data_IF_261046484931
#
_entry.id   IF_261046484931
#
_cell.length_a   1.000
_cell.length_b   1.000
_cell.length_c   1.000
_cell.angle_alpha   90.00
_cell.angle_beta   90.00
_cell.angle_gamma   90.00
#
_symmetry.space_group_name_H-M   'P 1'
#
loop_
_entity.id
_entity.type
_entity.pdbx_description
1 polymer ?
#
# COMPACT_ATOMS: atom_id res chain seq x y z
N UNK A 1 -62.69 33.94 83.63
CA UNK A 1 -61.19 33.17 83.38
C UNK A 1 -60.92 32.48 82.29
N UNK A 2 -60.19 31.95 81.53
CA UNK A 2 -60.32 31.88 80.46
C UNK A 2 -61.00 30.58 79.35
N UNK A 3 -60.59 30.14 78.13
CA UNK A 3 -61.24 29.28 77.40
C UNK A 3 -62.35 29.12 76.54
N UNK A 4 -62.91 29.46 75.20
CA UNK A 4 -61.86 28.65 74.09
C UNK A 4 -62.49 29.13 72.91
N UNK A 5 -61.42 29.38 71.88
CA UNK A 5 -61.44 29.54 70.92
C UNK A 5 -61.96 29.90 69.28
N UNK A 6 -61.83 30.48 68.62
CA UNK A 6 -62.70 31.06 67.31
C UNK A 6 -61.98 30.72 65.60
N UNK A 7 -61.98 30.75 65.18
CA UNK A 7 -61.70 30.52 63.51
C UNK A 7 -61.32 29.29 62.97
N UNK A 8 -62.07 29.54 61.85
CA UNK A 8 -61.88 28.31 60.68
C UNK A 8 -62.74 28.97 59.53
N UNK A 9 -61.44 29.62 58.68
CA UNK A 9 -61.15 29.56 57.19
C UNK A 9 -60.30 30.28 56.22
N UNK A 10 -60.06 29.40 55.53
CA UNK A 10 -59.24 29.96 53.93
C UNK A 10 -59.00 29.00 53.58
N UNK A 11 -59.26 28.27 52.51
CA UNK A 11 -59.56 28.54 50.81
C UNK A 11 -58.55 28.70 49.87
N UNK A 12 -58.29 27.81 49.36
CA UNK A 12 -58.21 27.79 47.55
C UNK A 12 -56.71 27.51 46.83
N UNK A 13 -55.97 26.77 46.60
CA UNK A 13 -55.38 26.76 45.60
C UNK A 13 -55.65 25.72 44.46
N UNK A 14 -55.98 24.98 43.46
CA UNK A 14 -55.66 24.13 42.65
C UNK A 14 -54.64 24.28 41.68
N UNK A 15 -53.78 23.05 41.27
CA UNK A 15 -52.42 22.82 40.77
C UNK A 15 -53.12 21.95 39.42
N UNK A 16 -52.85 22.77 38.28
CA UNK A 16 -52.75 22.07 36.66
C UNK A 16 -51.68 21.04 36.71
N UNK A 17 -51.74 19.81 36.06
CA UNK A 17 -50.41 19.32 35.79
C UNK A 17 -50.64 18.44 34.24
N UNK A 18 -49.93 19.53 33.40
CA UNK A 18 -49.63 19.51 32.13
C UNK A 18 -48.83 18.72 31.94
N UNK A 19 -48.61 17.44 31.28
CA UNK A 19 -47.84 16.18 31.03
C UNK A 19 -46.76 16.89 29.94
N UNK A 20 -45.39 16.95 30.17
CA UNK A 20 -44.92 17.27 28.98
C UNK A 20 -44.03 15.99 28.58
N UNK A 21 -44.54 15.28 27.84
CA UNK A 21 -44.10 14.20 27.17
C UNK A 21 -43.25 14.39 25.77
N UNK A 22 -41.50 14.35 26.12
CA UNK A 22 -41.04 14.59 25.18
C UNK A 22 -40.96 13.42 24.62
N UNK A 23 -40.82 13.60 23.34
CA UNK A 23 -39.87 13.07 22.25
C UNK A 23 -38.85 12.71 21.99
N UNK A 24 -37.99 11.50 22.26
CA UNK A 24 -36.24 11.69 22.38
C UNK A 24 -36.72 11.41 21.03
N UNK A 25 -36.32 12.22 19.58
CA UNK A 25 -35.64 11.45 18.31
C UNK A 25 -34.57 11.31 18.39
N UNK A 26 -34.21 10.25 18.16
CA UNK A 26 -32.59 9.03 18.16
C UNK A 26 -32.15 9.20 17.04
N UNK A 27 -31.91 10.63 16.18
CA UNK A 27 -31.66 10.58 15.31
C UNK A 27 -30.12 9.26 14.71
N UNK A 28 -30.81 8.51 14.35
CA UNK A 28 -29.62 7.70 13.67
C UNK A 28 -28.67 8.61 12.56
N UNK A 29 -27.41 8.21 13.29
CA UNK A 29 -26.40 9.10 12.31
C UNK A 29 -26.08 7.68 12.07
N UNK A 30 -26.80 7.38 10.86
CA UNK A 30 -25.81 6.46 10.07
C UNK A 30 -24.71 6.82 10.09
N UNK A 31 -23.36 6.51 10.69
CA UNK A 31 -21.96 6.97 10.23
C UNK A 31 -22.13 5.76 8.63
N UNK A 32 -22.33 6.03 7.51
CA UNK A 32 -21.41 4.78 6.17
C UNK A 32 -20.26 4.78 6.62
N UNK A 33 -19.52 3.95 7.41
CA UNK A 33 -18.28 3.77 7.21
C UNK A 33 -18.15 3.46 6.00
N UNK A 34 -17.37 4.08 4.88
CA UNK A 34 -16.94 3.52 3.97
C UNK A 34 -16.72 2.05 3.73
N UNK A 35 -17.71 1.33 2.83
CA UNK A 35 -17.27 0.31 2.36
C UNK A 35 -15.94 -0.27 1.99
N UNK A 36 -14.78 -0.69 2.65
CA UNK A 36 -14.02 -1.10 2.12
C UNK A 36 -13.90 -2.20 1.04
N UNK A 37 -13.82 -2.22 -0.01
CA UNK A 37 -13.06 -3.02 -0.92
C UNK A 37 -12.35 -3.60 -0.75
N UNK A 38 -12.41 -5.06 -1.88
CA UNK A 38 -11.34 -6.39 -1.57
C UNK A 38 -10.03 -5.41 -2.78
N UNK A 39 -8.78 -5.89 -2.02
CA UNK A 39 -7.62 -5.24 -2.80
C UNK A 39 -6.87 -5.94 -3.23
N UNK A 40 -5.90 -5.92 -4.39
CA UNK A 40 -4.81 -6.43 -5.15
C UNK A 40 -3.84 -5.33 -5.24
N UNK A 41 -3.33 -5.53 -4.47
CA UNK A 41 -1.80 -4.44 -4.25
C UNK A 41 -0.01 -5.10 -4.60
N UNK A 42 0.60 -4.22 -4.87
CA UNK A 42 2.03 -5.14 -4.97
C UNK A 42 2.81 -4.55 -3.79
N UNK A 43 3.80 -5.32 -3.19
CA UNK A 43 4.38 -5.64 -2.09
C UNK A 43 5.85 -6.10 -1.99
N UNK A 44 6.54 -4.88 -1.17
CA UNK A 44 6.21 -3.89 -0.83
C UNK A 44 5.89 -2.75 -1.73
N UNK A 45 5.35 -1.68 -1.24
CA UNK A 45 4.79 -0.70 -2.51
C UNK A 45 6.02 0.42 -3.57
N UNK A 46 6.82 0.31 -2.52
CA UNK A 46 8.41 0.93 -3.18
C UNK A 46 9.09 0.35 -2.90
N UNK A 47 10.51 -0.06 -2.82
CA UNK A 47 11.75 -0.78 -2.61
C UNK A 47 12.97 0.19 -3.57
N UNK A 48 14.15 0.60 -2.76
CA UNK A 48 15.07 0.39 -3.83
C UNK A 48 16.07 -0.51 -3.95
N UNK A 49 16.75 -0.43 -4.81
CA UNK A 49 17.46 -1.77 -5.54
C UNK A 49 18.56 -0.99 -6.02
N UNK A 50 19.70 -1.71 -6.13
CA UNK A 50 20.87 -1.62 -6.73
C UNK A 50 20.84 -2.11 -8.36
N UNK A 51 21.45 -1.67 -9.39
CA UNK A 51 21.84 -2.06 -10.72
C UNK A 51 22.63 -3.26 -10.66
N UNK A 52 21.70 -4.14 -11.16
CA UNK A 52 22.25 -5.22 -11.64
C UNK A 52 21.93 -6.61 -10.70
N UNK A 53 21.00 -6.00 -9.03
CA UNK A 53 20.24 -6.72 -8.11
C UNK A 53 18.88 -7.27 -8.51
N UNK A 54 18.76 -8.27 -7.99
CA UNK A 54 17.92 -9.32 -8.30
C UNK A 54 17.26 -9.17 -6.97
N UNK A 55 15.72 -8.93 -7.42
CA UNK A 55 14.96 -8.09 -6.39
C UNK A 55 13.31 -9.22 -6.77
N UNK A 56 12.70 -9.07 -5.42
CA UNK A 56 11.21 -9.49 -5.28
C UNK A 56 10.24 -8.68 -4.99
N UNK A 57 9.13 -9.03 -5.61
CA UNK A 57 7.79 -8.40 -5.04
C UNK A 57 6.53 -9.38 -5.23
N UNK A 58 5.71 -8.81 -4.05
CA UNK A 58 4.48 -10.04 -3.61
C UNK A 58 3.39 -9.16 -4.62
N UNK A 59 2.83 -10.18 -5.61
CA UNK A 59 1.57 -9.63 -5.68
C UNK A 59 0.60 -9.86 -4.36
N UNK A 60 0.12 -9.20 -3.64
CA UNK A 60 -0.92 -9.18 -2.01
C UNK A 60 -2.00 -9.48 -2.41
N UNK A 61 -3.38 -10.35 -1.43
CA UNK A 61 -4.74 -9.77 -2.22
C UNK A 61 -5.08 -10.44 -0.78
N UNK A 62 -6.01 -8.68 -0.65
CA UNK A 62 -7.00 -9.06 0.50
C UNK A 62 -8.77 -9.01 0.05
N UNK A 63 -9.29 -10.04 0.10
CA UNK A 63 -10.68 -10.29 -0.39
C UNK A 63 -11.63 -9.32 0.77
N UNK A 64 -11.30 -8.59 1.59
CA UNK A 64 -11.96 -7.97 2.49
C UNK A 64 -13.28 -8.93 3.43
N UNK A 65 -12.85 -10.04 3.71
CA UNK A 65 -13.71 -10.88 3.76
C UNK A 65 -14.82 -11.93 2.84
N UNK A 66 -14.87 -11.46 1.66
CA UNK A 66 -15.08 -11.80 0.49
C UNK A 66 -14.98 -13.54 0.27
N UNK A 67 -15.53 -14.35 -0.31
CA UNK A 67 -14.97 -15.84 -0.12
C UNK A 67 -14.63 -15.33 -1.89
N UNK A 68 -13.35 -15.97 -1.88
CA UNK A 68 -12.71 -15.60 -3.16
C UNK A 68 -11.92 -16.97 -3.50
N UNK A 69 -12.70 -17.60 -4.91
CA UNK A 69 -12.45 -18.83 -5.64
C UNK A 69 -11.45 -18.95 -6.59
N UNK A 70 -11.38 -17.19 -7.15
CA UNK A 70 -10.31 -17.56 -8.61
C UNK A 70 -9.06 -16.09 -8.12
N UNK A 71 -8.62 -15.48 -8.82
CA UNK A 71 -7.88 -14.56 -8.96
C UNK A 71 -7.12 -14.43 -10.01
N UNK A 72 -6.99 -13.52 -10.61
CA UNK A 72 -5.99 -12.89 -11.80
C UNK A 72 -5.56 -11.51 -11.87
N UNK A 73 -4.29 -11.53 -12.48
CA UNK A 73 -3.83 -9.77 -12.71
C UNK A 73 -2.49 -9.79 -14.12
N UNK A 74 -2.84 -8.56 -14.07
CA UNK A 74 -1.66 -8.26 -15.16
C UNK A 74 -0.85 -7.06 -14.49
N UNK A 75 0.29 -7.17 -14.66
CA UNK A 75 1.20 -6.27 -14.24
C UNK A 75 1.88 -5.32 -15.24
N UNK A 76 2.71 -4.34 -14.86
CA UNK A 76 3.27 -3.76 -16.17
C UNK A 76 4.69 -3.35 -15.90
N UNK A 77 5.63 -3.16 -16.13
CA UNK A 77 6.69 -2.75 -16.02
C UNK A 77 7.95 -1.92 -17.28
N UNK A 78 8.25 -1.31 -16.35
CA UNK A 78 9.49 -0.21 -18.32
C UNK A 78 10.23 -1.75 -18.85
N UNK A 79 10.51 -2.13 -19.07
CA UNK A 79 11.34 -3.10 -19.41
C UNK A 79 12.40 -2.79 -20.07
N UNK A 80 13.07 -1.58 -20.17
CA UNK A 80 14.29 -0.91 -20.12
C UNK A 80 15.14 -0.67 -19.19
N UNK A 81 14.55 -0.69 -18.07
CA UNK A 81 14.50 -0.61 -16.30
C UNK A 81 14.78 -2.40 -15.78
N UNK A 82 13.67 -2.61 -16.33
CA UNK A 82 13.31 -4.21 -15.17
C UNK A 82 13.63 -5.57 -16.24
N UNK A 83 13.65 -6.49 -15.50
CA UNK A 83 14.19 -7.16 -16.60
C UNK A 83 13.20 -8.67 -15.61
N UNK A 84 12.00 -9.45 -15.88
CA UNK A 84 11.23 -9.82 -14.78
C UNK A 84 11.91 -12.02 -15.06
N UNK A 85 12.75 -12.35 -13.96
CA UNK A 85 12.78 -13.83 -14.26
C UNK A 85 12.44 -14.49 -13.77
N UNK A 86 11.66 -14.62 -12.90
CA UNK A 86 10.30 -15.45 -12.49
C UNK A 86 8.98 -14.92 -12.11
N UNK A 87 8.10 -16.14 -11.81
CA UNK A 87 6.45 -15.81 -11.28
C UNK A 87 6.45 -17.08 -10.80
N UNK A 88 6.17 -16.84 -9.05
CA UNK A 88 6.01 -18.44 -8.50
C UNK A 88 4.19 -18.14 -7.84
N UNK A 89 3.53 -18.96 -8.01
CA UNK A 89 2.61 -18.99 -7.25
C UNK A 89 2.50 -18.76 -5.60
N UNK A 90 1.66 -18.06 -4.80
CA UNK A 90 1.92 -17.97 -3.50
C UNK A 90 1.07 -18.61 -3.12
N UNK A 91 0.62 -18.59 -1.87
CA UNK A 91 -0.32 -19.18 -0.94
C UNK A 91 -1.65 -19.21 -0.75
N UNK A 92 -2.48 -17.99 -1.41
CA UNK A 92 -3.33 -17.18 -0.93
C UNK A 92 -4.40 -18.11 -1.10
N UNK A 93 -5.08 -18.87 -2.68
CA UNK A 93 -6.27 -19.65 -2.84
C UNK A 93 -5.78 -20.91 -2.10
N UNK A 94 -4.82 -21.23 -1.52
CA UNK A 94 -4.16 -22.42 -0.97
C UNK A 94 -4.06 -22.55 0.77
N UNK A 95 -4.61 -21.51 1.57
CA UNK A 95 -3.80 -21.15 2.65
C UNK A 95 -4.82 -22.14 3.61
N UNK A 96 -6.02 -22.41 3.33
CA UNK A 96 -6.48 -24.05 3.92
C UNK A 96 -6.51 -25.10 3.92
N UNK A 97 -5.03 -25.62 3.02
CA UNK A 97 -5.02 -26.83 2.43
C UNK A 97 -5.52 -26.80 1.09
N UNK A 98 -6.78 -26.49 0.64
CA UNK A 98 -6.99 -26.78 -0.91
C UNK A 98 -6.28 -26.78 -1.87
N UNK A 99 -6.52 -27.61 -2.91
CA UNK A 99 -5.72 -27.98 -4.29
C UNK A 99 -6.05 -26.49 -5.09
N UNK A 100 -5.09 -26.09 -5.83
CA UNK A 100 -5.04 -24.99 -6.86
C UNK A 100 -4.61 -25.32 -8.20
N UNK A 101 -5.06 -24.64 -9.53
CA UNK A 101 -4.84 -24.36 -10.54
C UNK A 101 -4.00 -23.30 -10.63
N UNK A 102 -3.00 -23.34 -11.62
CA UNK A 102 -2.60 -22.04 -12.27
C UNK A 102 -3.21 -21.99 -13.77
N UNK A 103 -3.83 -21.24 -14.34
CA UNK A 103 -3.83 -21.63 -15.34
C UNK A 103 -3.49 -20.41 -16.06
N UNK A 104 -2.88 -19.17 -15.65
CA UNK A 104 -1.59 -18.49 -16.38
C UNK A 104 -0.78 -17.88 -15.97
N UNK A 105 0.32 -18.26 -16.35
CA UNK A 105 1.22 -17.49 -15.58
C UNK A 105 2.61 -17.48 -16.64
N UNK A 106 2.63 -15.93 -17.38
CA UNK A 106 3.11 -15.37 -18.46
C UNK A 106 4.23 -14.72 -18.41
N UNK A 107 5.49 -14.37 -18.84
CA UNK A 107 6.32 -13.12 -18.51
C UNK A 107 6.50 -12.60 -19.92
N UNK A 108 6.29 -11.37 -19.99
CA UNK A 108 6.61 -10.89 -21.54
C UNK A 108 7.75 -9.80 -21.29
N UNK A 109 9.16 -10.22 -21.16
CA UNK A 109 9.87 -8.96 -21.18
C UNK A 109 10.18 -7.77 -22.36
N UNK A 110 9.50 -8.44 -23.58
CA UNK A 110 9.58 -7.57 -24.90
C UNK A 110 8.39 -6.64 -24.72
N UNK A 111 7.17 -7.05 -23.98
CA UNK A 111 6.26 -6.04 -23.85
C UNK A 111 5.83 -5.40 -22.72
N UNK A 112 7.03 -5.83 -21.41
CA UNK A 112 6.99 -5.08 -20.06
C UNK A 112 5.77 -5.43 -19.01
N UNK A 113 5.35 -6.34 -19.82
CA UNK A 113 4.06 -7.33 -19.02
C UNK A 113 4.37 -8.84 -18.52
N UNK A 114 3.33 -8.96 -17.51
CA UNK A 114 3.20 -10.06 -16.73
C UNK A 114 1.81 -10.62 -16.75
N UNK A 115 1.68 -11.86 -16.30
CA UNK A 115 -0.32 -12.41 -16.53
C UNK A 115 -0.01 -13.44 -15.25
N UNK A 116 -0.87 -13.49 -14.72
CA UNK A 116 -1.08 -14.62 -13.75
C UNK A 116 -2.64 -14.58 -13.97
N UNK A 117 -2.82 -16.29 -13.03
CA UNK A 117 -4.24 -16.40 -12.93
C UNK A 117 -4.38 -17.62 -12.23
N UNK A 118 -5.29 -17.70 -11.24
CA UNK A 118 -5.38 -19.49 -10.37
C UNK A 118 -6.39 -19.48 -9.94
N UNK A 119 -6.98 -20.30 -9.87
CA UNK A 119 -8.41 -21.66 -9.20
C UNK A 119 -8.13 -22.19 -7.86
N UNK A 120 -9.38 -22.05 -7.39
CA UNK A 120 -9.40 -23.47 -6.60
C UNK A 120 -9.65 -24.84 -7.28
N UNK A 121 -9.76 -25.70 -6.70
CA UNK A 121 -10.43 -27.04 -7.37
C UNK A 121 -11.01 -28.14 -6.05
N UNK A 122 -11.79 -28.81 -6.64
CA UNK A 122 -12.44 -29.97 -5.99
C UNK A 122 -11.47 -30.73 -5.37
N UNK A 123 -11.75 -30.89 -4.12
CA UNK A 123 -13.17 -31.09 -3.51
C UNK A 123 -13.55 -29.89 -2.63
N UNK A 124 -12.97 -28.77 -2.25
CA UNK A 124 -13.18 -27.61 -2.20
C UNK A 124 -14.57 -27.26 -2.75
N UNK A 125 -15.25 -26.09 -1.60
CA UNK A 125 -16.55 -25.91 -2.04
C UNK A 125 -16.88 -24.43 -1.21
N UNK A 126 -15.69 -24.00 -1.10
CA UNK A 126 -16.24 -22.36 -0.20
C UNK A 126 -14.29 -21.87 -0.71
N UNK A 127 -14.97 -20.43 -1.01
CA UNK A 127 -13.63 -19.76 -1.31
C UNK A 127 -12.64 -18.96 -0.22
N UNK A 128 -11.93 -18.55 0.20
CA UNK A 128 -10.97 -17.96 0.80
C UNK A 128 -11.11 -16.48 1.45
N UNK A 129 -11.21 -15.96 2.87
CA UNK A 129 -11.35 -14.70 3.17
C UNK A 129 -9.73 -14.08 4.23
N UNK A 130 -9.47 -14.65 4.00
CA UNK A 130 -7.93 -14.40 4.65
C UNK A 130 -6.79 -13.57 3.60
N UNK A 131 -6.53 -12.59 3.90
CA UNK A 131 -5.39 -11.93 3.19
C UNK A 131 -4.25 -13.03 2.90
N UNK A 132 -3.89 -12.66 1.75
CA UNK A 132 -2.22 -13.66 1.56
C UNK A 132 -1.59 -13.11 0.11
N UNK A 133 -0.20 -13.41 -0.11
CA UNK A 133 0.61 -13.55 -1.27
C UNK A 133 -0.18 -14.68 -2.28
N UNK A 134 -0.67 -13.80 -3.49
CA UNK A 134 -1.54 -14.75 -4.44
C UNK A 134 0.00 -15.34 -5.60
N UNK A 135 0.83 -14.55 -5.65
CA UNK A 135 2.02 -14.80 -6.09
C UNK A 135 3.29 -13.57 -5.63
N UNK A 136 4.27 -14.42 -5.98
CA UNK A 136 5.77 -13.45 -5.85
C UNK A 136 6.60 -13.43 -7.46
N UNK A 137 7.25 -12.52 -7.83
CA UNK A 137 7.64 -12.11 -9.16
C UNK A 137 9.20 -11.66 -8.68
N UNK A 138 10.31 -12.71 -9.27
CA UNK A 138 11.16 -11.76 -9.30
C UNK A 138 12.16 -10.90 -10.45
N UNK A 139 12.38 -10.20 -10.27
CA UNK A 139 13.11 -8.63 -11.12
C UNK A 139 14.63 -8.92 -11.04
N UNK A 140 14.66 -8.69 -12.09
CA UNK A 140 16.88 -8.37 -12.67
C UNK A 140 16.35 -6.51 -12.40
N UNK A 141 17.35 -5.80 -11.80
CA UNK A 141 16.81 -4.07 -12.14
C UNK A 141 18.62 -4.12 -13.46
N UNK A 142 18.09 -3.52 -14.62
CA UNK A 142 18.82 -3.36 -15.61
C UNK A 142 19.70 -2.01 -15.37
N UNK A 143 18.74 -1.06 -15.11
CA UNK A 143 19.39 0.24 -15.31
C UNK A 143 19.04 1.30 -14.28
N UNK A 144 19.68 2.42 -13.84
CA UNK A 144 19.29 3.30 -12.90
C UNK A 144 18.15 4.09 -13.10
N UNK A 145 17.12 4.50 -12.60
CA UNK A 145 16.01 5.07 -12.76
C UNK A 145 15.12 4.67 -11.61
N UNK A 146 13.83 4.94 -11.75
CA UNK A 146 12.09 4.92 -10.86
C UNK A 146 11.45 3.79 -12.17
N UNK A 147 11.02 2.95 -11.85
CA UNK A 147 10.19 2.35 -12.67
C UNK A 147 8.85 1.77 -11.56
N UNK A 148 7.84 2.21 -12.19
CA UNK A 148 6.29 2.04 -11.57
C UNK A 148 6.29 0.29 -12.16
N UNK A 149 5.58 -0.53 -11.04
CA UNK A 149 4.55 -1.53 -11.25
C UNK A 149 3.60 -1.43 -11.36
N UNK A 150 2.75 -1.17 -12.49
CA UNK A 150 1.27 -1.28 -12.72
C UNK A 150 0.42 -2.44 -12.48
N UNK A 151 -0.46 -2.39 -11.47
CA UNK A 151 -1.54 -3.30 -11.89
C UNK A 151 -2.94 -2.76 -12.72
N UNK A 152 -3.42 -3.30 -13.57
CA UNK A 152 -4.68 -3.67 -14.30
C UNK A 152 -5.05 -4.27 -15.32
N UNK A 153 -5.94 -3.65 -15.72
CA UNK A 153 -6.52 -4.87 -17.37
C UNK A 153 -5.83 -4.68 -18.37
N UNK A 154 -6.25 -6.07 -19.07
CA UNK A 154 -5.30 -5.78 -20.59
C UNK A 154 -5.81 -6.58 -21.01
N UNK A 155 -6.45 -6.47 -22.83
CA UNK A 155 -5.98 -7.86 -23.79
C UNK A 155 -7.52 -8.26 -23.75
N UNK A 156 -8.56 -7.72 -22.57
CA UNK A 156 -9.57 -9.19 -22.21
C UNK A 156 -9.11 -10.05 -21.31
N UNK A 157 -8.06 -9.75 -20.10
CA UNK A 157 -7.58 -10.23 -18.68
C UNK A 157 -7.58 -9.27 -17.82
N UNK A 158 -8.08 -9.43 -17.27
CA UNK A 158 -8.60 -8.62 -15.81
C UNK A 158 -8.10 -9.17 -14.54
N UNK A 159 -7.97 -7.57 -13.81
CA UNK A 159 -6.94 -7.68 -12.21
C UNK A 159 -8.17 -7.83 -11.75
N UNK A 160 -8.63 -9.34 -11.48
CA UNK A 160 -9.63 -9.60 -9.96
C UNK A 160 -9.72 -10.44 -8.91
N UNK A 161 -10.48 -10.46 -8.49
CA UNK A 161 -10.84 -11.61 -7.27
C UNK A 161 -12.49 -12.14 -7.81
N UNK A 162 -12.47 -13.03 -7.91
CA UNK A 162 -13.44 -13.81 -8.44
C UNK A 162 -14.67 -14.81 -7.39
N UNK A 163 -15.35 -14.76 -6.93
CA UNK A 163 -16.26 -15.65 -6.04
C UNK A 163 -16.22 -17.09 -6.39
N UNK A 164 -16.83 -17.88 -5.53
CA UNK A 164 -17.14 -18.94 -5.60
C UNK A 164 -18.41 -19.20 -6.24
N UNK A 165 -19.11 -18.39 -7.13
CA UNK A 165 -20.17 -18.48 -7.91
C UNK A 165 -19.58 -17.84 -9.52
N UNK A 166 -18.49 -17.35 -9.55
CA UNK A 166 -17.77 -17.12 -10.44
C UNK A 166 -18.17 -15.19 -11.03
N UNK A 167 -18.52 -14.65 -9.95
CA UNK A 167 -18.76 -13.57 -10.29
C UNK A 167 -17.89 -12.85 -9.44
N UNK A 168 -17.78 -11.49 -10.29
CA UNK A 168 -16.53 -10.50 -10.14
C UNK A 168 -16.39 -10.01 -8.45
N UNK A 169 -15.92 -9.83 -7.64
CA UNK A 169 -15.62 -9.45 -6.70
C UNK A 169 -15.02 -7.94 -6.84
N UNK A 170 -16.12 -6.53 -6.70
CA UNK A 170 -15.11 -5.38 -6.63
C UNK A 170 -13.78 -4.97 -5.74
N UNK A 171 -13.08 -4.73 -6.34
CA UNK A 171 -11.69 -4.98 -5.73
C UNK A 171 -11.26 -3.73 -6.55
N UNK A 172 -10.30 -3.16 -5.85
CA UNK A 172 -9.58 -1.80 -5.73
C UNK A 172 -7.76 -2.71 -5.67
N UNK A 173 -7.24 -1.72 -6.83
CA UNK A 173 -5.49 -1.86 -7.33
C UNK A 173 -4.86 -0.80 -6.92
N UNK A 174 -3.91 -1.37 -6.03
CA UNK A 174 -2.68 -0.19 -5.39
C UNK A 174 -1.31 -0.89 -5.93
N UNK A 175 -0.88 0.09 -7.16
CA UNK A 175 0.22 -0.09 -7.77
C UNK A 175 1.26 0.07 -6.71
N UNK A 176 2.85 -0.58 -7.41
CA UNK A 176 3.39 -0.61 -6.47
C UNK A 176 5.12 -0.15 -7.42
N UNK A 177 6.55 0.26 -6.61
CA UNK A 177 7.45 0.93 -7.92
C UNK A 177 8.62 0.47 -7.27
N UNK A 178 9.70 0.42 -7.59
CA UNK A 178 11.06 -0.02 -7.87
C UNK A 178 12.01 1.41 -7.92
N UNK A 179 12.83 1.93 -7.34
CA UNK A 179 13.87 2.64 -7.60
C UNK A 179 15.55 2.45 -7.54
N UNK A 180 15.58 2.31 -8.85
CA UNK A 180 17.09 2.01 -9.34
C UNK A 180 18.37 2.19 -9.42
N UNK A 181 19.38 2.32 -7.97
CA UNK A 181 20.29 2.80 -7.68
C UNK A 181 20.66 2.90 -6.35
N UNK A 182 21.93 4.51 -5.86
CA UNK A 182 22.36 3.59 -4.69
C UNK A 182 22.11 5.35 -4.02
N UNK A 183 21.40 4.93 -3.01
CA UNK A 183 21.35 6.35 -1.90
C UNK A 183 22.51 6.52 -1.52
N UNK A 184 22.44 8.13 -1.40
CA UNK A 184 24.18 9.15 -1.63
C UNK A 184 24.75 9.47 -3.11
N UNK A 185 24.62 8.36 -3.89
CA UNK A 185 25.34 8.82 -5.05
C UNK A 185 24.32 9.74 -6.08
N UNK A 186 24.88 10.60 -5.94
CA UNK A 186 24.13 11.79 -6.24
C UNK A 186 24.63 12.98 -7.62
N UNK A 187 25.78 11.98 -7.68
CA UNK A 187 26.36 12.46 -9.04
C UNK A 187 26.29 11.12 -10.49
N UNK A 188 25.96 10.29 -9.98
CA UNK A 188 25.70 8.96 -10.88
C UNK A 188 26.71 8.32 -11.19
N UNK A 189 27.72 8.43 -10.48
CA UNK A 189 29.04 8.11 -10.54
C UNK A 189 29.17 5.92 -10.31
N UNK A 190 28.42 5.48 -10.21
CA UNK A 190 28.19 4.30 -9.63
C UNK A 190 28.60 3.90 -8.01
N UNK A 191 29.05 5.22 -7.32
CA UNK A 191 29.98 4.88 -6.09
C UNK A 191 29.04 5.68 -5.07
N UNK A 192 29.10 5.98 -3.84
CA UNK A 192 28.96 6.76 -2.80
C UNK A 192 30.35 7.47 -2.08
N UNK A 193 31.03 8.39 -2.45
CA UNK A 193 32.43 8.96 -1.86
C UNK A 193 32.33 10.38 -1.40
N UNK A 194 33.59 10.28 -1.40
CA UNK A 194 33.82 11.98 -1.58
C UNK A 194 33.37 13.11 -2.24
N UNK A 195 32.95 12.51 -3.62
CA UNK A 195 32.45 13.50 -4.47
C UNK A 195 31.05 13.59 -4.37
N UNK A 196 29.95 12.97 -4.08
CA UNK A 196 28.62 13.13 -3.07
C UNK A 196 28.52 14.19 -2.13
N UNK A 197 29.58 14.04 -1.27
CA UNK A 197 29.66 14.80 -0.16
C UNK A 197 29.45 15.82 -0.91
N UNK A 198 30.97 16.50 -1.53
CA UNK A 198 30.89 17.79 -2.17
C UNK A 198 29.95 18.55 -2.72
N UNK A 199 29.34 17.42 -3.89
CA UNK A 199 28.34 17.95 -4.79
C UNK A 199 27.20 18.13 -3.70
N UNK A 200 26.45 17.12 -2.75
CA UNK A 200 25.43 17.37 -2.02
C UNK A 200 25.64 18.78 -1.24
N UNK A 201 27.17 19.20 -1.32
CA UNK A 201 27.66 20.25 0.39
C UNK A 201 27.77 21.79 -0.76
N UNK A 202 27.88 21.28 -1.90
CA UNK A 202 27.73 22.42 -2.87
C UNK A 202 26.41 23.03 -3.09
N UNK A 203 24.86 21.89 -3.60
CA UNK A 203 23.64 22.22 -3.93
C UNK A 203 23.46 23.06 -2.80
N UNK A 204 23.81 22.26 -1.10
CA UNK A 204 23.29 23.13 -0.12
C UNK A 204 23.70 24.47 0.10
N UNK A 205 25.16 24.78 -0.01
CA UNK A 205 25.74 26.20 -0.57
C UNK A 205 25.83 27.25 -1.35
N UNK A 206 25.57 26.56 -2.44
CA UNK A 206 25.46 27.15 -3.90
C UNK A 206 24.16 26.99 -4.28
N UNK A 207 23.33 26.03 -4.34
CA UNK A 207 22.21 25.97 -5.32
C UNK A 207 22.37 25.42 -6.64
N UNK A 208 23.79 24.69 -6.51
CA UNK A 208 24.22 23.55 -7.83
C UNK A 208 23.88 22.42 -7.54
N UNK A 209 22.86 22.58 -9.25
CA UNK A 209 22.05 21.50 -9.67
C UNK A 209 22.80 19.92 -9.32
N UNK A 210 22.05 19.20 -8.60
CA UNK A 210 22.82 17.62 -8.51
C UNK A 210 22.25 16.85 -9.56
N UNK A 211 22.61 15.88 -10.47
CA UNK A 211 22.44 14.88 -11.39
C UNK A 211 20.99 14.04 -10.58
N UNK A 212 21.27 14.06 -9.61
CA UNK A 212 20.57 12.68 -8.73
C UNK A 212 20.02 13.33 -7.41
N UNK A 213 18.90 14.29 -7.64
CA UNK A 213 18.14 14.56 -6.63
C UNK A 213 18.15 13.76 -5.02
N UNK A 214 17.17 12.60 -5.56
CA UNK A 214 16.47 11.88 -5.26
C UNK A 214 17.64 10.98 -4.00
N UNK A 215 18.84 10.85 -4.57
CA UNK A 215 19.96 10.44 -3.59
C UNK A 215 20.32 11.40 -2.78
N UNK A 216 20.25 12.44 -2.91
CA UNK A 216 20.70 13.29 -1.73
C UNK A 216 19.90 13.31 -0.51
N UNK A 217 18.70 13.73 -0.68
CA UNK A 217 18.00 13.45 0.97
C UNK A 217 18.23 12.36 1.62
N UNK A 218 18.81 11.60 2.57
CA UNK A 218 19.94 10.44 2.91
C UNK A 218 18.86 10.02 4.58
N UNK A 219 18.21 11.15 4.84
CA UNK A 219 17.71 11.38 6.59
C UNK A 219 16.34 11.09 6.13
N UNK A 220 15.73 11.13 5.20
CA UNK A 220 13.84 11.85 4.91
C UNK A 220 13.56 12.84 5.72
N UNK A 221 14.25 14.44 6.01
CA UNK A 221 14.05 15.11 6.39
C UNK A 221 12.42 16.16 5.40
N UNK A 222 12.84 15.98 4.32
CA UNK A 222 11.97 16.82 3.05
C UNK A 222 13.20 17.58 2.56
N UNK A 223 14.62 17.79 3.20
CA UNK A 223 15.30 19.14 2.83
C UNK A 223 16.65 17.74 2.49
N UNK A 224 17.32 18.86 1.07
CA UNK A 224 18.74 18.81 1.29
C UNK A 224 19.70 19.73 1.49
N UNK A 225 20.26 19.02 2.85
CA UNK A 225 21.20 19.97 3.26
C UNK A 225 22.30 19.85 4.03
N UNK A 226 23.02 20.56 4.90
CA UNK A 226 24.47 19.80 5.31
C UNK A 226 23.87 18.69 6.32
N UNK A 227 23.09 18.19 6.97
CA UNK A 227 22.54 17.24 7.55
C UNK A 227 22.93 16.12 6.65
N UNK A 228 22.57 16.03 5.38
CA UNK A 228 22.32 14.83 4.42
C UNK A 228 24.12 14.94 3.96
N UNK A 229 25.14 16.03 4.08
CA UNK A 229 26.01 16.04 3.48
C UNK A 229 27.43 15.03 4.32
N UNK A 230 26.43 15.47 5.60
CA UNK A 230 27.85 14.82 7.25
C UNK A 230 27.28 13.29 7.05
N UNK A 231 26.01 13.26 6.66
CA UNK A 231 25.61 11.42 6.55
C UNK A 231 26.07 10.63 5.08
N UNK A 232 26.41 11.04 4.04
CA UNK A 232 27.08 10.73 3.31
C UNK A 232 28.31 10.33 3.81
N UNK A 233 29.00 11.74 4.36
CA UNK A 233 30.60 11.50 4.62
C UNK A 233 30.59 10.98 5.65
N UNK A 234 29.81 10.04 6.54
CA UNK A 234 29.87 9.23 7.71
C UNK A 234 29.46 7.83 7.11
N UNK A 235 28.48 7.53 6.02
CA UNK A 235 28.54 6.63 5.17
C UNK A 235 30.15 6.04 4.41
N UNK A 236 30.55 6.83 3.96
CA UNK A 236 31.64 6.63 3.39
C UNK A 236 32.70 6.69 4.28
N UNK A 237 32.75 7.17 5.30
CA UNK A 237 34.04 6.93 6.13
C UNK A 237 33.70 6.34 7.23
N UNK A 238 32.45 5.60 7.99
CA UNK A 238 32.34 4.95 8.93
C UNK A 238 31.32 3.48 8.06
N UNK A 239 30.65 3.29 7.14
CA UNK A 239 29.48 2.59 6.74
C UNK A 239 28.21 2.79 7.73
N UNK A 240 27.60 4.37 7.78
CA UNK A 240 26.58 4.09 8.38
C UNK A 240 25.32 4.05 7.32
N UNK A 241 24.92 3.58 7.29
CA UNK A 241 23.47 3.41 6.79
C UNK A 241 22.58 4.67 6.19
N UNK A 242 22.51 4.56 5.09
CA UNK A 242 21.76 5.83 4.71
C UNK A 242 20.09 5.73 3.84
N UNK A 243 19.53 6.55 4.28
CA UNK A 243 18.09 6.31 4.03
C UNK A 243 17.29 7.20 3.13
N UNK A 244 17.69 7.16 1.74
CA UNK A 244 17.03 7.46 0.60
C UNK A 244 15.17 7.54 1.18
N UNK A 245 14.55 8.61 0.11
CA UNK A 245 13.49 8.09 0.16
C UNK A 245 12.69 7.05 -1.14
N UNK A 246 12.21 6.47 -1.52
CA UNK A 246 11.74 5.75 -2.97
C UNK A 246 10.23 6.33 -3.46
N UNK A 247 9.44 6.55 -3.36
CA UNK A 247 8.81 7.47 -4.24
C UNK A 247 8.91 8.77 -4.22
N UNK A 248 8.00 9.70 -5.53
CA UNK A 248 8.54 10.87 -5.55
C UNK A 248 7.82 11.64 -4.91
#
# INVERSE_FOLDING_TARGET
>A
MAKEDRELKSRTKSKNIIGMMTVFLIALICCATPAQAALISVEPECQIVSKGEYFTVNIYADPDGNETWAASYNLYFNNTLLNATSQVNGTFLSQDGASTLVVTNEINNIAGRIEYGETRQSPATTGVTDPGVLATITFEALTDGFCELGLGDWGGATTELIDVNLTPIPTDVNNGSVRIGLCGDVNNDESVDLGDVLDTFDHFMYSIPLPNEWAADVNKDDNIDLGDALDIFDHFMYGKDLNCRCGA
#
